data_IF_916877576516
#
_entry.id   IF_916877576516
#
_cell.length_a   1.000
_cell.length_b   1.000
_cell.length_c   1.000
_cell.angle_alpha   90.00
_cell.angle_beta   90.00
_cell.angle_gamma   90.00
#
_symmetry.space_group_name_H-M   'P 1'
#
loop_
_entity.id
_entity.type
_entity.pdbx_description
1 polymer ?
#
# COMPACT_ATOMS: atom_id res chain seq x y z
N UNK A 1 -16.23 -1.73 -19.08
CA UNK A 1 -17.63 -2.25 -18.75
C UNK A 1 -18.02 -3.67 -19.84
N UNK A 2 -17.48 -4.62 -19.41
CA UNK A 2 -17.82 -5.90 -20.12
C UNK A 2 -18.99 -6.94 -19.31
N UNK A 3 -20.14 -6.62 -19.41
CA UNK A 3 -21.22 -7.97 -18.66
C UNK A 3 -20.89 -9.27 -19.73
N UNK A 4 -20.45 -9.73 -19.10
CA UNK A 4 -20.24 -11.36 -19.48
C UNK A 4 -21.71 -11.40 -19.29
N UNK A 5 -22.84 -11.59 -20.50
CA UNK A 5 -24.16 -12.15 -20.37
C UNK A 5 -23.90 -13.71 -20.23
N UNK A 6 -23.85 -14.11 -18.99
CA UNK A 6 -24.56 -15.45 -18.72
C UNK A 6 -26.13 -14.73 -18.49
N UNK A 7 -26.50 -15.69 -19.79
CA UNK A 7 -28.48 -15.19 -20.26
C UNK A 7 -28.79 -15.25 -19.11
N UNK A 8 -29.66 -13.83 -19.21
CA UNK A 8 -31.02 -13.62 -18.45
C UNK A 8 -31.80 -14.98 -18.60
N UNK A 9 -32.01 -15.65 -17.58
CA UNK A 9 -32.81 -16.87 -17.60
C UNK A 9 -34.31 -16.23 -17.28
N UNK A 10 -34.88 -15.79 -18.01
CA UNK A 10 -36.39 -15.17 -17.42
C UNK A 10 -37.22 -16.16 -17.62
N UNK A 11 -36.99 -16.82 -16.27
CA UNK A 11 -37.61 -18.26 -16.02
C UNK A 11 -39.02 -17.76 -14.96
N UNK A 12 -40.12 -18.35 -15.07
CA UNK A 12 -41.16 -18.19 -14.27
C UNK A 12 -40.65 -19.13 -13.13
N UNK A 13 -40.11 -19.01 -11.57
CA UNK A 13 -40.54 -19.54 -10.23
C UNK A 13 -41.47 -21.02 -10.70
N UNK A 14 -42.49 -20.91 -10.99
CA UNK A 14 -43.40 -22.43 -11.64
C UNK A 14 -43.09 -23.14 -12.57
N UNK A 15 -42.47 -22.36 -13.76
CA UNK A 15 -41.76 -23.12 -14.72
C UNK A 15 -40.19 -23.65 -14.08
N UNK A 16 -39.62 -23.29 -13.60
CA UNK A 16 -37.90 -23.85 -13.01
C UNK A 16 -38.53 -24.67 -12.09
N UNK A 17 -39.60 -24.63 -11.25
CA UNK A 17 -39.91 -25.71 -9.80
C UNK A 17 -40.61 -26.82 -10.55
N UNK A 18 -41.33 -26.64 -11.97
CA UNK A 18 -41.89 -27.83 -12.86
C UNK A 18 -40.67 -28.55 -13.66
N UNK A 19 -39.77 -27.90 -13.80
CA UNK A 19 -39.06 -28.41 -14.80
C UNK A 19 -37.71 -29.04 -13.88
N UNK A 20 -37.44 -28.71 -12.73
CA UNK A 20 -36.62 -29.61 -11.46
C UNK A 20 -37.28 -30.64 -11.19
N UNK A 21 -38.74 -30.75 -10.93
CA UNK A 21 -39.83 -31.93 -10.77
C UNK A 21 -39.33 -32.97 -11.40
N UNK A 22 -39.66 -32.28 -12.77
CA UNK A 22 -39.43 -33.11 -13.82
C UNK A 22 -38.46 -33.95 -13.70
N UNK A 23 -37.19 -33.40 -13.55
CA UNK A 23 -36.04 -34.10 -14.09
C UNK A 23 -35.77 -35.18 -13.07
N UNK A 24 -35.84 -35.08 -11.59
CA UNK A 24 -36.22 -35.25 -10.57
C UNK A 24 -37.03 -36.61 -10.75
N UNK A 25 -38.01 -36.86 -11.20
CA UNK A 25 -39.06 -37.65 -11.00
C UNK A 25 -38.41 -38.72 -12.82
N UNK A 26 -37.60 -38.18 -13.50
CA UNK A 26 -37.22 -38.77 -14.28
C UNK A 26 -35.98 -39.73 -13.87
N UNK A 27 -35.14 -39.50 -12.50
CA UNK A 27 -34.07 -40.54 -12.11
C UNK A 27 -34.82 -41.56 -11.33
N UNK A 28 -35.74 -41.07 -10.42
CA UNK A 28 -36.56 -42.11 -9.16
C UNK A 28 -37.81 -42.78 -10.08
N UNK A 29 -37.68 -44.51 -9.85
CA UNK A 29 -38.90 -45.05 -10.67
C UNK A 29 -40.06 -45.63 -10.19
N UNK A 30 -40.44 -45.17 -8.64
CA UNK A 30 -41.33 -45.29 -8.25
C UNK A 30 -42.33 -44.40 -8.37
N UNK A 31 -43.88 -44.82 -8.27
CA UNK A 31 -44.74 -44.28 -8.32
C UNK A 31 -45.38 -43.79 -7.54
N UNK A 32 -45.82 -44.23 -6.30
CA UNK A 32 -46.10 -43.78 -5.33
C UNK A 32 -45.07 -42.64 -4.36
N UNK A 33 -43.91 -42.91 -3.91
CA UNK A 33 -43.01 -42.09 -3.52
C UNK A 33 -42.99 -40.33 -3.99
N UNK A 34 -43.20 -40.36 -5.05
CA UNK A 34 -42.87 -39.22 -5.81
C UNK A 34 -43.92 -37.96 -5.49
N UNK A 35 -45.60 -38.40 -5.12
CA UNK A 35 -46.62 -37.44 -4.84
C UNK A 35 -46.03 -36.84 -3.09
N UNK A 36 -45.88 -38.03 -2.56
CA UNK A 36 -45.64 -37.30 -1.20
C UNK A 36 -44.16 -36.23 -1.23
N UNK A 37 -43.04 -36.60 -1.92
CA UNK A 37 -41.42 -36.06 -2.56
C UNK A 37 -42.16 -34.69 -3.08
N UNK A 38 -43.31 -34.85 -4.16
CA UNK A 38 -43.24 -33.40 -4.93
C UNK A 38 -43.88 -32.50 -3.71
N UNK A 39 -44.75 -32.65 -3.09
CA UNK A 39 -45.17 -31.38 -1.97
C UNK A 39 -43.64 -30.85 -1.18
N UNK A 40 -43.25 -32.21 -1.02
CA UNK A 40 -41.92 -31.69 0.57
C UNK A 40 -40.75 -31.13 -0.63
N UNK A 41 -40.64 -30.94 -2.13
CA UNK A 41 -39.56 -30.80 -3.09
C UNK A 41 -40.06 -28.96 -3.57
N UNK A 42 -41.32 -29.14 -3.45
CA UNK A 42 -41.65 -27.69 -4.13
C UNK A 42 -41.54 -26.58 -2.49
N UNK A 43 -41.91 -27.43 -1.71
CA UNK A 43 -41.21 -26.49 0.15
C UNK A 43 -39.95 -26.16 0.00
N UNK A 44 -39.43 -27.13 -0.56
CA UNK A 44 -37.68 -26.94 -0.06
C UNK A 44 -36.83 -25.69 -1.51
N UNK A 45 -37.84 -26.31 -2.79
CA UNK A 45 -37.44 -25.19 -3.55
C UNK A 45 -37.67 -23.46 -3.01
N UNK A 46 -39.01 -23.04 -2.72
CA UNK A 46 -38.94 -21.86 -1.93
C UNK A 46 -38.49 -21.51 -0.96
N UNK A 47 -37.65 -22.33 -0.03
CA UNK A 47 -36.53 -22.21 0.91
C UNK A 47 -35.62 -21.61 0.24
N UNK A 48 -34.66 -22.35 -0.91
CA UNK A 48 -33.87 -21.76 -1.16
C UNK A 48 -33.66 -20.78 -2.49
N UNK A 49 -35.17 -20.39 -2.76
CA UNK A 49 -35.54 -19.52 -3.37
C UNK A 49 -35.37 -17.79 -2.73
N UNK A 50 -36.20 -18.12 -1.61
CA UNK A 50 -36.08 -17.11 -0.35
C UNK A 50 -34.54 -16.65 0.01
N UNK A 51 -33.97 -17.82 0.56
CA UNK A 51 -32.62 -17.50 0.85
C UNK A 51 -31.50 -16.73 -0.02
N UNK A 52 -31.96 -17.78 -0.83
CA UNK A 52 -31.15 -17.01 -2.12
C UNK A 52 -31.36 -15.41 -2.57
N UNK A 53 -33.05 -14.94 -2.37
CA UNK A 53 -33.22 -13.56 -2.83
C UNK A 53 -33.18 -12.81 -1.23
N UNK A 54 -33.33 -13.43 -0.30
CA UNK A 54 -32.52 -12.63 1.07
C UNK A 54 -30.87 -12.56 1.16
N UNK A 55 -30.44 -13.17 0.47
CA UNK A 55 -28.78 -13.08 -0.06
C UNK A 55 -28.38 -12.01 -0.85
N UNK A 56 -29.36 -11.20 -1.73
CA UNK A 56 -29.60 -10.79 -3.15
C UNK A 56 -28.89 -11.06 -4.08
N UNK A 57 -28.20 -12.53 -4.59
CA UNK A 57 -27.82 -13.30 -5.29
C UNK A 57 -29.25 -13.68 -6.62
N UNK A 58 -30.54 -13.14 -6.35
CA UNK A 58 -31.23 -13.44 -7.52
C UNK A 58 -32.27 -12.25 -7.08
N UNK A 59 -33.06 -11.39 -7.65
CA UNK A 59 -34.42 -10.90 -7.58
C UNK A 59 -35.68 -11.52 -8.11
N UNK A 60 -36.63 -11.19 -7.43
CA UNK A 60 -37.87 -11.65 -7.95
C UNK A 60 -38.52 -10.58 -8.20
N UNK A 61 -39.55 -10.42 -9.53
CA UNK A 61 -40.78 -9.68 -9.44
C UNK A 61 -41.63 -10.02 -10.00
N UNK A 62 -43.10 -10.69 -9.57
CA UNK A 62 -44.08 -11.41 -9.65
C UNK A 62 -43.57 -12.81 -10.20
N UNK A 63 -43.77 -13.14 -10.86
CA UNK A 63 -43.11 -14.66 -11.95
C UNK A 63 -41.94 -14.48 -12.27
N UNK A 64 -41.25 -13.40 -12.72
CA UNK A 64 -39.74 -12.98 -13.08
C UNK A 64 -38.39 -13.74 -12.09
N UNK A 65 -37.53 -14.64 -12.16
CA UNK A 65 -36.47 -14.31 -11.50
C UNK A 65 -35.07 -14.03 -12.31
N UNK A 66 -34.49 -13.12 -11.64
CA UNK A 66 -33.61 -12.86 -12.14
C UNK A 66 -32.49 -13.04 -11.93
N UNK A 67 -30.90 -13.55 -12.10
CA UNK A 67 -30.13 -14.14 -11.36
C UNK A 67 -29.02 -12.83 -11.50
N UNK A 68 -28.38 -12.11 -10.32
CA UNK A 68 -28.15 -10.74 -10.08
C UNK A 68 -26.22 -11.07 -9.86
N UNK A 69 -26.16 -12.23 -8.87
CA UNK A 69 -24.74 -12.76 -8.62
C UNK A 69 -24.28 -12.18 -6.71
N UNK A 70 -23.41 -13.18 -6.73
CA UNK A 70 -22.91 -12.58 -5.18
C UNK A 70 -22.96 -10.96 -4.85
N UNK A 71 -23.29 -10.39 -3.39
CA UNK A 71 -23.97 -9.55 -3.24
C UNK A 71 -22.18 -8.88 -3.21
N UNK A 72 -21.39 -9.85 -2.51
CA UNK A 72 -20.38 -9.06 -1.13
C UNK A 72 -18.65 -9.76 -1.67
N UNK A 73 -19.02 -10.64 -2.67
CA UNK A 73 -17.78 -11.16 -3.35
C UNK A 73 -17.02 -10.40 -4.01
N UNK A 74 -17.67 -9.66 -4.80
CA UNK A 74 -16.38 -8.37 -5.57
C UNK A 74 -16.17 -6.64 -5.31
N UNK A 75 -17.32 -6.42 -4.82
CA UNK A 75 -16.77 -5.23 -4.23
C UNK A 75 -15.66 -4.85 -3.44
N UNK A 76 -15.79 -5.38 -2.12
CA UNK A 76 -15.71 -5.53 -0.70
C UNK A 76 -14.11 -6.16 -1.00
N UNK A 77 -14.16 -6.96 -1.39
CA UNK A 77 -12.55 -7.90 -1.80
C UNK A 77 -11.94 -7.18 -2.39
N UNK A 78 -12.07 -6.17 -3.67
CA UNK A 78 -11.58 -5.45 -4.51
C UNK A 78 -11.23 -4.35 -3.75
N UNK A 79 -11.99 -3.61 -2.81
CA UNK A 79 -11.81 -2.76 -1.91
C UNK A 79 -10.60 -3.01 -0.76
N UNK A 80 -10.72 -3.83 -0.78
CA UNK A 80 -9.65 -4.88 0.59
C UNK A 80 -8.33 -5.15 0.02
N UNK A 81 -8.16 -5.58 -1.25
CA UNK A 81 -6.89 -5.92 -2.44
C UNK A 81 -6.55 -4.48 -2.39
N UNK A 82 -7.58 -3.65 -3.05
CA UNK A 82 -6.93 -1.89 -3.20
C UNK A 82 -6.19 -1.50 -1.81
N UNK A 83 -6.60 -2.08 -1.00
CA UNK A 83 -5.97 -0.76 0.44
C UNK A 83 -5.03 -1.59 0.72
N UNK A 84 -4.53 -3.15 0.70
CA UNK A 84 -3.68 -3.70 0.76
C UNK A 84 -2.58 -3.43 -0.06
N UNK A 85 -3.11 -3.50 -1.25
CA UNK A 85 -2.04 -2.99 -2.23
C UNK A 85 -1.29 -1.42 -1.96
N UNK A 86 -1.91 -0.90 -1.41
CA UNK A 86 -1.56 0.36 -1.10
C UNK A 86 -0.81 0.73 0.13
N UNK A 87 -1.31 -0.36 0.84
CA UNK A 87 -0.36 -0.02 2.37
C UNK A 87 1.21 -1.24 1.96
N UNK A 88 1.30 -2.03 1.15
CA UNK A 88 2.18 -2.89 0.24
C UNK A 88 3.28 -1.56 -0.17
N UNK A 89 2.55 -1.13 -0.92
CA UNK A 89 3.22 0.31 -1.60
C UNK A 89 3.44 1.69 -1.10
N UNK A 90 3.09 1.67 0.11
CA UNK A 90 3.83 2.94 1.01
C UNK A 90 4.90 2.28 1.85
N UNK A 91 4.85 0.82 2.04
CA UNK A 91 5.91 0.34 2.86
C UNK A 91 7.49 -0.01 1.89
N UNK A 92 7.14 -0.38 0.65
CA UNK A 92 8.08 -0.48 -0.31
C UNK A 92 8.69 1.04 -0.43
N UNK A 93 7.94 1.84 -0.65
CA UNK A 93 8.52 3.52 -0.61
C UNK A 93 9.22 3.84 0.58
N UNK A 94 8.82 3.43 1.89
CA UNK A 94 9.97 3.57 3.01
C UNK A 94 10.85 2.68 3.30
N UNK A 95 10.80 1.79 2.59
CA UNK A 95 12.13 1.06 2.54
C UNK A 95 13.16 1.52 1.74
N UNK A 96 12.45 2.28 0.46
CA UNK A 96 13.59 2.15 -0.68
C UNK A 96 14.02 3.82 -0.12
N UNK A 97 13.37 4.73 0.37
CA UNK A 97 13.82 6.30 1.03
C UNK A 97 14.91 5.60 2.26
N UNK A 98 14.69 4.65 3.13
CA UNK A 98 15.65 3.86 3.82
C UNK A 98 16.85 3.63 3.71
N UNK A 99 16.35 3.02 2.62
CA UNK A 99 18.09 2.47 1.90
C UNK A 99 18.59 3.36 1.33
N UNK A 100 18.37 4.21 0.04
CA UNK A 100 18.84 5.31 -0.19
C UNK A 100 19.59 6.20 1.18
N UNK A 101 18.76 6.23 2.34
CA UNK A 101 19.59 7.28 3.06
C UNK A 101 20.23 6.70 3.53
N UNK A 102 20.42 5.43 4.10
CA UNK A 102 22.03 4.60 4.24
C UNK A 102 22.91 4.80 3.14
N UNK A 103 22.81 4.22 2.12
CA UNK A 103 23.66 4.37 0.79
C UNK A 103 24.39 5.81 1.03
N UNK A 104 23.47 7.02 1.08
CA UNK A 104 23.59 8.58 1.24
C UNK A 104 24.84 8.22 2.23
N UNK A 105 24.50 7.97 3.57
CA UNK A 105 25.55 7.91 4.73
C UNK A 105 26.92 7.27 4.86
N UNK A 106 26.78 5.59 4.04
CA UNK A 106 28.00 5.19 3.85
C UNK A 106 29.00 5.89 2.75
N UNK A 107 28.17 6.48 1.43
CA UNK A 107 29.07 7.49 0.31
C UNK A 107 29.70 8.14 1.29
N UNK A 108 29.23 8.85 1.86
CA UNK A 108 29.74 9.87 2.85
C UNK A 108 30.82 9.59 3.63
N UNK A 109 30.85 8.68 4.80
CA UNK A 109 31.43 8.26 5.36
C UNK A 109 32.79 7.78 4.55
N UNK A 110 32.69 7.08 3.22
CA UNK A 110 33.81 6.48 2.38
C UNK A 110 34.89 7.87 1.67
N UNK A 111 33.73 8.64 1.73
CA UNK A 111 34.58 9.91 0.99
C UNK A 111 35.12 10.90 1.93
N UNK A 112 34.95 10.96 3.06
CA UNK A 112 35.41 11.35 4.43
C UNK A 112 37.05 10.71 4.72
N UNK A 113 36.88 9.46 4.83
CA UNK A 113 37.76 8.63 5.08
C UNK A 113 38.73 8.85 4.00
N UNK A 114 38.51 8.38 2.46
CA UNK A 114 39.15 8.89 1.78
C UNK A 114 39.83 10.50 1.46
N UNK A 115 39.29 11.22 1.66
CA UNK A 115 39.63 12.53 1.75
C UNK A 115 40.79 13.10 2.98
N UNK A 116 40.57 12.11 4.28
CA UNK A 116 41.83 12.42 5.52
C UNK A 116 42.58 11.70 5.10
N UNK A 117 42.78 10.75 4.37
CA UNK A 117 43.63 9.65 3.90
C UNK A 117 44.99 10.79 3.02
N UNK A 118 43.99 10.87 2.15
CA UNK A 118 44.95 11.78 0.77
C UNK A 118 45.11 12.93 1.71
N UNK A 119 45.06 13.88 2.70
CA UNK A 119 45.28 15.16 3.22
C UNK A 119 46.48 13.95 4.64
N UNK A 120 47.95 14.28 3.75
CA UNK A 120 49.00 13.65 5.03
C UNK A 120 49.20 14.42 5.71
N UNK A 121 48.05 15.06 6.94
CA UNK A 121 48.35 16.04 7.82
C UNK A 121 49.32 15.32 8.76
N UNK A 122 50.43 16.33 9.32
CA UNK A 122 51.21 15.43 10.05
C UNK A 122 50.60 15.09 11.35
N UNK A 123 50.87 13.82 11.51
CA UNK A 123 50.26 13.44 13.31
C UNK A 123 50.34 14.16 14.39
N UNK A 124 50.99 15.39 14.61
CA UNK A 124 51.55 16.52 15.58
C UNK A 124 50.16 17.36 15.63
N UNK A 125 49.14 17.80 14.65
CA UNK A 125 48.67 18.51 14.83
C UNK A 125 47.04 17.71 14.78
N UNK A 126 46.68 16.97 15.85
CA UNK A 126 44.81 16.74 15.97
C UNK A 126 43.93 17.32 16.34
N UNK A 127 43.85 18.59 15.33
CA UNK A 127 42.54 19.67 15.18
C UNK A 127 41.37 18.92 14.61
N UNK A 128 40.94 17.55 15.08
CA UNK A 128 39.71 16.82 14.24
C UNK A 128 38.89 16.07 14.80
N UNK A 129 37.37 16.21 14.81
CA UNK A 129 36.03 16.10 15.93
C UNK A 129 36.17 14.61 14.93
N UNK A 130 36.51 13.32 16.26
CA UNK A 130 35.83 12.36 15.70
C UNK A 130 34.24 11.76 15.59
N UNK A 131 34.09 10.38 15.22
CA UNK A 131 32.59 10.05 14.92
C UNK A 131 32.52 9.53 16.50
N UNK A 132 31.13 9.17 16.93
CA UNK A 132 29.96 9.90 16.36
C UNK A 132 30.07 11.09 17.36
N UNK A 133 30.03 12.54 16.75
CA UNK A 133 29.25 13.31 17.58
C UNK A 133 27.97 14.36 17.45
N UNK A 134 27.78 15.12 18.06
CA UNK A 134 26.51 16.22 18.09
C UNK A 134 27.29 17.72 17.70
N UNK A 135 26.59 18.35 16.79
CA UNK A 135 26.99 19.54 16.44
C UNK A 135 26.01 20.86 16.85
N UNK A 136 26.02 21.57 18.40
CA UNK A 136 24.94 22.59 18.59
C UNK A 136 25.54 23.82 17.39
N UNK A 137 24.58 24.66 16.93
CA UNK A 137 24.79 25.97 16.34
C UNK A 137 24.13 27.29 16.86
N UNK A 138 25.02 27.89 17.21
CA UNK A 138 23.81 29.37 17.63
C UNK A 138 24.64 30.43 17.08
N UNK A 139 24.27 31.75 17.60
CA UNK A 139 24.61 32.88 16.98
C UNK A 139 26.22 33.17 17.69
N UNK A 140 26.95 33.86 16.89
CA UNK A 140 28.53 34.23 17.21
C UNK A 140 28.10 35.23 18.59
N UNK A 141 27.12 36.00 18.81
CA UNK A 141 27.29 36.70 19.78
C UNK A 141 26.26 36.18 20.95
N UNK A 142 25.44 34.92 20.90
CA UNK A 142 24.86 34.02 21.76
C UNK A 142 26.12 34.04 22.95
N UNK A 143 25.34 34.50 24.10
CA UNK A 143 25.80 34.34 25.46
C UNK A 143 25.50 32.57 25.37
N UNK A 144 26.11 31.43 25.88
CA UNK A 144 26.01 30.36 26.51
C UNK A 144 26.25 30.03 27.70
N UNK A 145 26.17 29.94 28.64
CA UNK A 145 26.07 28.74 30.26
C UNK A 145 25.82 27.86 29.84
N UNK A 146 26.87 26.99 30.68
CA UNK A 146 27.08 25.58 30.08
C UNK A 146 27.47 25.13 31.82
N UNK A 147 26.35 24.49 32.42
CA UNK A 147 26.66 23.43 33.61
C UNK A 147 26.77 22.15 33.54
N UNK A 148 27.81 21.63 33.86
CA UNK A 148 28.44 19.84 33.61
C UNK A 148 28.50 19.80 35.19
N UNK A 149 27.44 18.15 34.79
CA UNK A 149 27.62 17.47 35.94
C UNK A 149 28.78 16.48 36.79
N UNK A 150 29.29 16.51 37.74
CA UNK A 150 29.88 15.89 38.42
C UNK A 150 30.63 14.60 37.48
N UNK A 151 29.35 13.65 37.46
CA UNK A 151 29.90 12.53 36.57
C UNK A 151 29.98 12.95 35.29
N UNK A 152 29.99 13.76 34.63
CA UNK A 152 29.91 14.35 33.40
C UNK A 152 28.51 13.45 32.25
N UNK A 153 28.20 12.78 32.89
CA UNK A 153 26.60 12.49 32.45
C UNK A 153 25.53 13.49 31.76
N UNK A 154 25.60 14.62 32.21
CA UNK A 154 24.31 15.56 32.32
C UNK A 154 25.40 16.91 31.84
N UNK A 155 24.65 17.31 30.69
CA UNK A 155 25.31 19.09 30.19
C UNK A 155 24.19 19.70 29.96
N UNK A 156 23.79 20.63 30.91
CA UNK A 156 22.96 22.01 31.05
C UNK A 156 23.41 22.86 29.81
N UNK A 157 23.05 23.50 28.95
CA UNK A 157 22.68 24.60 27.88
C UNK A 157 21.53 25.46 28.23
N UNK A 158 22.18 26.82 28.52
CA UNK A 158 21.64 28.00 28.87
C UNK A 158 22.00 28.85 27.69
N UNK A 159 20.57 29.15 26.73
CA UNK A 159 21.28 29.97 25.53
C UNK A 159 20.65 31.32 26.09
N UNK A 160 20.14 31.41 27.06
CA UNK A 160 19.48 32.94 27.64
C UNK A 160 18.42 33.57 26.59
N UNK A 161 17.17 32.52 25.97
CA UNK A 161 16.72 33.11 24.56
C UNK A 161 17.32 33.36 23.57
N UNK A 162 18.28 32.66 23.04
CA UNK A 162 18.99 32.88 21.86
C UNK A 162 18.48 31.34 21.08
N UNK A 163 18.57 31.54 20.20
CA UNK A 163 17.76 30.21 18.87
C UNK A 163 19.38 29.49 18.95
N UNK A 164 19.12 28.48 18.60
CA UNK A 164 19.75 27.27 18.48
C UNK A 164 19.91 25.94 17.64
N UNK A 165 20.86 25.66 16.45
CA UNK A 165 20.38 24.56 16.27
C UNK A 165 21.10 23.37 16.27
N UNK A 166 20.50 22.13 16.18
CA UNK A 166 21.15 20.78 16.67
C UNK A 166 21.26 19.41 15.18
N UNK A 167 22.62 19.48 14.51
CA UNK A 167 22.89 18.44 13.87
C UNK A 167 23.53 17.30 14.36
N UNK A 168 23.06 16.08 13.85
CA UNK A 168 24.03 14.82 14.51
C UNK A 168 24.71 14.77 13.05
N UNK A 169 26.09 13.91 13.56
CA UNK A 169 26.96 13.22 12.40
C UNK A 169 26.96 13.83 11.13
N UNK A 170 25.80 12.78 10.79
CA UNK A 170 25.08 12.47 9.27
C UNK A 170 24.97 13.60 8.70
N UNK A 171 24.11 14.60 9.19
CA UNK A 171 23.44 15.42 8.64
C UNK A 171 24.29 16.53 8.29
N UNK A 172 25.27 16.61 9.24
CA UNK A 172 26.94 17.30 8.61
C UNK A 172 27.79 16.72 7.72
N UNK A 173 27.85 15.33 7.87
CA UNK A 173 28.67 14.88 6.66
C UNK A 173 27.82 15.51 5.32
N UNK A 174 26.51 15.32 5.22
CA UNK A 174 26.12 15.29 4.50
C UNK A 174 25.62 17.07 3.60
N UNK A 175 25.98 17.78 5.01
CA UNK A 175 25.81 19.58 4.21
C UNK A 175 27.42 19.29 3.75
N UNK A 176 28.70 18.92 3.88
CA UNK A 176 29.88 18.82 3.71
C UNK A 176 29.80 18.21 2.08
N UNK A 177 29.38 17.45 2.17
CA UNK A 177 29.04 16.90 0.22
C UNK A 177 28.02 18.31 -0.33
N UNK A 178 27.19 18.56 -0.07
CA UNK A 178 26.61 19.52 -0.50
C UNK A 178 27.46 20.91 -1.22
N UNK A 179 28.51 21.46 -0.07
CA UNK A 179 29.42 22.17 -0.53
C UNK A 179 30.38 22.17 -1.30
N UNK A 180 31.18 20.53 -1.60
CA UNK A 180 31.82 20.01 -2.40
C UNK A 180 31.06 19.57 -3.69
N UNK A 181 30.12 19.64 -3.84
CA UNK A 181 29.45 19.11 -5.26
C UNK A 181 29.26 20.49 -5.72
N UNK A 182 29.13 22.01 -4.99
CA UNK A 182 28.41 22.88 -5.86
C UNK A 182 26.38 22.94 -5.75
N UNK A 183 26.16 23.84 -5.72
CA UNK A 183 24.89 23.98 -5.77
C UNK A 183 24.09 23.24 -6.65
N UNK A 184 23.25 21.61 -6.32
CA UNK A 184 22.97 21.20 -7.37
C UNK A 184 21.45 22.24 -7.81
N UNK A 185 22.08 22.21 -9.89
CA UNK A 185 21.10 22.61 -10.28
C UNK A 185 19.81 22.16 -10.60
N UNK A 186 18.51 22.35 -10.79
CA UNK A 186 17.68 21.79 -10.59
C UNK A 186 17.36 20.70 -11.45
N UNK A 187 17.29 19.68 -10.76
CA UNK A 187 16.66 18.43 -12.03
C UNK A 187 15.44 18.54 -11.71
N UNK A 188 14.93 18.27 -12.42
CA UNK A 188 13.61 18.28 -12.97
C UNK A 188 12.88 16.68 -11.90
N UNK A 189 11.77 17.32 -11.36
CA UNK A 189 10.45 16.12 -11.19
C UNK A 189 10.40 15.58 -12.28
N UNK A 190 10.91 14.04 -12.39
CA UNK A 190 10.54 13.05 -13.09
C UNK A 190 9.22 12.72 -12.59
N UNK A 191 8.39 13.00 -12.98
CA UNK A 191 6.71 12.24 -13.20
C UNK A 191 6.42 10.86 -13.62
N UNK A 192 6.71 9.95 -12.74
CA UNK A 192 6.46 8.45 -13.42
C UNK A 192 4.77 8.73 -13.08
N UNK A 193 4.09 9.33 -14.59
CA UNK A 193 2.83 8.59 -14.57
C UNK A 193 2.45 7.36 -15.30
N UNK A 194 2.27 6.88 -14.44
CA UNK A 194 1.81 5.11 -14.90
C UNK A 194 0.88 5.04 -15.55
N UNK A 195 1.11 5.97 -16.57
CA UNK A 195 -0.46 5.69 -17.90
C UNK A 195 0.32 5.07 -18.94
N UNK A 196 1.05 4.21 -18.98
CA UNK A 196 1.15 3.38 -20.67
C UNK A 196 1.16 2.13 -20.62
N UNK A 197 -0.12 1.26 -20.00
CA UNK A 197 -0.27 0.42 -20.41
C UNK A 197 -1.92 -0.01 -21.33
N UNK A 198 -1.96 0.27 -22.10
CA UNK A 198 -2.97 -0.82 -23.67
C UNK A 198 -2.41 -0.94 -24.87
N UNK A 199 -3.09 -2.14 -24.64
CA UNK A 199 -2.50 -3.20 -26.24
C UNK A 199 -3.00 -2.44 -27.48
N UNK A 200 -2.27 -2.78 -28.31
CA UNK A 200 -2.60 -2.61 -29.64
C UNK A 200 -3.81 -2.96 -30.24
N UNK A 201 -4.82 -2.25 -30.88
CA UNK A 201 -6.09 -2.99 -31.40
C UNK A 201 -5.31 -2.43 -32.64
N UNK A 202 -5.24 -3.46 -33.86
CA UNK A 202 -5.39 -3.63 -35.40
C UNK A 202 -6.60 -3.22 -36.00
N UNK A 203 -6.41 -2.47 -37.18
CA UNK A 203 -7.51 -2.38 -38.49
C UNK A 203 -8.31 -1.85 -38.18
N UNK A 204 -8.94 -1.04 -39.47
CA UNK A 204 -8.92 -1.36 -40.73
C UNK A 204 -8.61 -0.45 -41.68
N UNK A 205 -7.75 -0.98 -42.89
CA UNK A 205 -7.71 -0.51 -44.31
C UNK A 205 -9.34 -0.51 -44.65
N UNK A 206 -9.71 0.51 -45.96
CA UNK A 206 -10.29 0.19 -47.01
C UNK A 206 -11.64 0.53 -46.54
#
# INVERSE_FOLDING_TARGET
MVWYCIRSIDADLVLVSEEILSDINRLESSSQQIEFDEKNLRRRIYDAFNVLESIGIIARDKKEVWWIGFPHTKSEYVQRLQKHRKELLSRIQKKMNFLKEIEDQYLDLRNLASRNQKSERPASVSSGVALPFLLIKTSPLATVEIDISEDTRLIHFEFNGTPFTMHDDASVLKAMRFQAEGRPENVNEIILDGSHLMSPSMQNAT
#
